data_IF_150710850246
#
_entry.id   IF_150710850246
#
_cell.length_a   1.000
_cell.length_b   1.000
_cell.length_c   1.000
_cell.angle_alpha   90.00
_cell.angle_beta   90.00
_cell.angle_gamma   90.00
#
_symmetry.space_group_name_H-M   'P 1'
#
loop_
_entity.id
_entity.type
_entity.pdbx_description
1 polymer ?
#
# COMPACT_ATOMS: atom_id res chain seq x y z
N UNK A 1 -15.38 6.27 7.13
CA UNK A 1 -15.19 4.94 6.88
C UNK A 1 -14.16 5.39 5.60
N UNK A 2 -13.90 4.29 4.79
CA UNK A 2 -12.03 4.51 4.03
C UNK A 2 -12.97 5.53 2.81
N UNK A 3 -13.88 6.03 2.70
CA UNK A 3 -14.36 6.38 1.50
C UNK A 3 -14.27 7.83 1.97
N UNK A 4 -14.28 8.11 3.57
CA UNK A 4 -14.38 9.56 3.77
C UNK A 4 -13.22 10.53 3.11
N UNK A 5 -13.74 11.92 3.19
CA UNK A 5 -12.15 12.71 2.45
C UNK A 5 -11.39 13.00 3.18
N UNK A 6 -11.49 12.64 4.80
CA UNK A 6 -10.22 13.40 5.64
C UNK A 6 -9.57 11.14 6.37
N UNK A 7 -10.23 10.87 5.77
CA UNK A 7 -9.82 9.42 6.45
C UNK A 7 -7.80 9.16 6.25
N UNK A 8 -8.05 9.46 4.90
CA UNK A 8 -6.67 9.12 4.20
C UNK A 8 -5.67 10.07 5.42
N UNK A 9 -6.19 11.26 6.03
CA UNK A 9 -5.10 12.12 7.21
C UNK A 9 -4.55 11.51 7.91
N UNK A 10 -5.50 10.20 8.10
CA UNK A 10 -5.36 9.77 9.59
C UNK A 10 -4.98 8.14 9.51
N UNK A 11 -4.58 7.76 8.02
CA UNK A 11 -4.58 6.35 7.70
C UNK A 11 -3.37 5.61 7.75
N UNK A 12 -3.30 5.05 8.50
CA UNK A 12 -2.47 4.09 8.66
C UNK A 12 -1.90 2.55 8.37
N UNK A 13 -2.67 2.77 7.34
CA UNK A 13 -3.15 1.28 7.11
C UNK A 13 -2.19 0.69 5.58
N UNK A 14 -1.28 -0.54 5.70
CA UNK A 14 -0.50 -0.85 4.73
C UNK A 14 -0.72 -2.24 4.53
N UNK A 15 -1.10 -2.71 3.56
CA UNK A 15 -1.73 -4.07 3.19
C UNK A 15 -0.79 -4.68 1.99
N UNK A 16 -0.78 -5.85 2.36
CA UNK A 16 0.82 -7.07 1.33
C UNK A 16 -0.79 -7.83 1.05
N UNK A 17 -0.39 -7.99 -0.79
CA UNK A 17 -0.77 -9.16 -1.48
C UNK A 17 -0.37 -10.56 -1.13
N UNK A 18 -1.19 -11.22 -1.86
CA UNK A 18 -0.81 -12.79 -1.39
C UNK A 18 0.57 -13.33 -2.58
N UNK A 19 0.77 -12.70 -3.38
CA UNK A 19 1.54 -12.57 -4.47
C UNK A 19 3.30 -11.60 -4.00
N UNK A 20 2.56 -11.07 -2.47
CA UNK A 20 4.11 -10.59 -1.75
C UNK A 20 4.34 -9.25 -2.25
N UNK A 21 3.58 -8.63 -2.82
CA UNK A 21 3.53 -6.83 -3.38
C UNK A 21 2.85 -6.02 -1.88
N UNK A 22 3.85 -5.24 -1.52
CA UNK A 22 3.51 -4.36 -0.05
C UNK A 22 2.41 -2.78 -1.02
N UNK A 23 1.21 -2.71 -1.09
CA UNK A 23 0.23 -1.99 -1.19
C UNK A 23 0.23 -1.15 0.18
N UNK A 24 0.60 0.67 -0.22
CA UNK A 24 1.10 1.87 0.65
C UNK A 24 -0.53 2.43 1.13
N UNK A 25 -1.40 2.29 -0.47
CA UNK A 25 -2.94 2.36 -0.33
C UNK A 25 -3.90 1.72 -0.44
N UNK A 26 -4.87 1.64 -0.40
CA UNK A 26 -5.85 0.91 -0.88
C UNK A 26 -6.29 1.28 -2.61
N UNK A 27 -6.07 2.31 -2.89
CA UNK A 27 -6.51 3.03 -4.33
C UNK A 27 -5.01 3.46 -5.13
N UNK A 28 -4.01 3.21 -4.40
CA UNK A 28 -2.82 3.24 -5.19
C UNK A 28 -2.24 2.50 -6.17
N UNK A 29 -2.16 3.25 -7.05
CA UNK A 29 -1.64 2.17 -8.33
C UNK A 29 0.29 1.74 -8.01
N UNK A 30 0.47 0.65 -8.35
CA UNK A 30 1.92 -0.13 -8.22
C UNK A 30 1.86 -0.50 -6.56
N UNK A 31 2.73 -1.68 -6.56
CA UNK A 31 2.96 -2.55 -5.06
C UNK A 31 4.63 -2.97 -5.12
N UNK A 32 5.24 -2.57 -4.20
CA UNK A 32 6.11 -2.67 -4.06
C UNK A 32 6.96 -4.43 -3.74
N UNK A 33 7.36 -4.65 -4.76
CA UNK A 33 7.51 -6.31 -4.44
C UNK A 33 8.56 -6.40 -3.55
N UNK A 34 8.22 -7.47 -2.30
CA UNK A 34 8.69 -7.81 -0.90
C UNK A 34 8.95 -9.19 -1.03
N UNK A 35 8.44 -10.04 -1.78
CA UNK A 35 8.65 -11.87 -2.47
C UNK A 35 9.91 -12.07 -2.32
N UNK A 36 11.03 -11.69 -2.95
CA UNK A 36 12.34 -11.36 -3.07
C UNK A 36 13.50 -11.35 -1.75
N UNK A 37 13.00 -10.83 -0.88
CA UNK A 37 12.99 -10.18 0.43
C UNK A 37 12.70 -11.15 1.89
N UNK A 38 11.34 -11.99 1.38
CA UNK A 38 10.98 -12.63 2.63
C UNK A 38 10.99 -14.33 1.87
N UNK A 39 12.11 -14.53 1.89
CA UNK A 39 12.84 -15.94 0.94
C UNK A 39 13.62 -16.28 2.56
N UNK A 40 14.25 -15.41 3.35
CA UNK A 40 14.93 -15.81 4.26
C UNK A 40 15.23 -14.79 5.92
N UNK A 41 15.21 -15.33 6.57
CA UNK A 41 15.19 -14.21 8.10
C UNK A 41 16.96 -13.35 7.40
N UNK A 42 18.25 -13.60 7.12
CA UNK A 42 18.99 -12.71 6.45
C UNK A 42 18.86 -11.95 6.40
N UNK A 43 17.88 -11.76 5.47
CA UNK A 43 17.30 -10.32 4.24
C UNK A 43 16.55 -9.59 5.30
N UNK A 44 16.08 -9.45 6.30
CA UNK A 44 15.54 -8.68 7.53
C UNK A 44 15.89 -7.39 7.65
N UNK A 45 17.30 -7.50 7.25
CA UNK A 45 17.44 -5.61 7.48
C UNK A 45 17.50 -4.81 5.81
N UNK A 46 17.62 -5.74 4.39
CA UNK A 46 16.89 -5.00 3.31
C UNK A 46 15.30 -5.30 3.43
N UNK A 47 14.64 -5.85 4.06
CA UNK A 47 12.80 -5.70 4.25
C UNK A 47 12.56 -4.42 4.75
N UNK A 48 13.20 -4.48 6.21
CA UNK A 48 12.68 -2.95 6.62
C UNK A 48 13.03 -1.67 6.09
N UNK A 49 14.41 -1.71 5.57
CA UNK A 49 14.69 -0.84 4.36
C UNK A 49 14.20 -0.31 3.56
N UNK A 50 13.71 -1.45 2.75
CA UNK A 50 12.58 -1.25 1.76
C UNK A 50 11.40 -0.91 1.78
N UNK A 51 10.95 -1.64 2.89
CA UNK A 51 9.53 -1.18 3.85
C UNK A 51 9.40 0.69 3.78
N UNK A 52 10.58 0.80 4.67
CA UNK A 52 11.01 2.44 4.87
C UNK A 52 11.25 3.45 3.94
N UNK A 53 12.09 2.99 2.97
CA UNK A 53 11.59 3.38 1.80
C UNK A 53 10.56 3.64 0.72
N UNK A 54 9.58 2.88 0.68
CA UNK A 54 8.64 2.77 0.36
C UNK A 54 7.36 3.47 0.60
N UNK A 55 7.53 3.84 2.21
CA UNK A 55 6.78 4.57 2.96
C UNK A 55 6.93 6.39 2.95
N UNK A 56 7.74 6.43 2.17
CA UNK A 56 8.34 7.85 2.26
C UNK A 56 7.90 8.17 0.89
N UNK A 57 7.50 7.41 -0.11
CA UNK A 57 7.02 7.34 -1.65
C UNK A 57 5.42 7.20 -1.27
N UNK A 58 5.10 7.64 0.05
CA UNK A 58 3.20 7.39 0.06
C UNK A 58 2.58 8.89 0.17
N UNK A 59 2.12 8.83 -0.79
CA UNK A 59 1.52 10.03 -1.20
C UNK A 59 0.59 10.24 -0.19
N UNK A 60 0.43 11.55 0.28
CA UNK A 60 -0.26 11.91 1.24
C UNK A 60 -2.13 11.87 1.12
N UNK A 61 -2.62 12.19 0.18
CA UNK A 61 -3.82 11.86 -0.24
C UNK A 61 -4.29 11.39 -1.70
N UNK A 62 -5.15 10.65 -2.09
CA UNK A 62 -5.76 10.25 -3.21
C UNK A 62 -6.99 11.58 -3.38
N UNK A 63 -7.01 12.08 -4.34
CA UNK A 63 -8.13 13.09 -5.05
C UNK A 63 -9.24 11.91 -5.62
N UNK A 64 -10.00 11.48 -4.65
CA UNK A 64 -11.01 10.25 -4.30
C UNK A 64 -12.30 11.48 -5.08
N UNK A 65 -12.30 12.39 -4.39
CA UNK A 65 -13.00 13.74 -4.80
C UNK A 65 -13.49 14.24 -6.15
N UNK A 66 -12.03 13.78 -6.61
CA UNK A 66 -11.57 14.14 -8.26
C UNK A 66 -11.96 12.90 -9.35
N UNK A 67 -12.83 11.93 -8.73
CA UNK A 67 -13.26 10.54 -8.99
C UNK A 67 -11.70 9.67 -9.39
N UNK A 68 -10.55 10.10 -8.90
CA UNK A 68 -9.25 9.04 -8.95
C UNK A 68 -9.26 7.98 -7.92
N UNK A 69 -9.69 7.01 -8.79
CA UNK A 69 -9.95 5.97 -7.52
C UNK A 69 -8.73 4.94 -8.07
N UNK A 70 -7.43 4.84 -8.41
CA UNK A 70 -6.42 4.66 -9.66
C UNK A 70 -7.18 3.02 -9.44
N UNK A 71 -5.91 1.91 -9.62
CA UNK A 71 -6.42 0.65 -10.06
C UNK A 71 -7.71 -0.01 -9.02
N UNK A 72 -8.19 0.28 -8.09
CA UNK A 72 -8.43 -0.47 -7.04
C UNK A 72 -10.57 0.30 -7.44
N UNK A 73 -10.95 -0.90 -8.28
CA UNK A 73 -12.31 0.04 -8.59
C UNK A 73 -13.00 -0.79 -7.15
N UNK A 74 -12.92 -1.94 -6.28
CA UNK A 74 -13.38 -2.45 -5.85
C UNK A 74 -13.01 -2.97 -4.62
N UNK A 75 -12.88 -3.12 -3.39
CA UNK A 75 -11.99 -3.64 -2.20
C UNK A 75 -12.13 -4.96 -2.58
N UNK A 76 -12.57 -6.07 -3.26
CA UNK A 76 -12.04 -7.13 -3.08
C UNK A 76 -10.99 -7.65 -3.73
N UNK A 77 -10.84 -6.80 -4.38
CA UNK A 77 -9.40 -6.64 -4.97
C UNK A 77 -8.09 -6.68 -4.68
N UNK A 78 -7.86 -6.25 -2.42
CA UNK A 78 -6.84 -6.41 -2.33
C UNK A 78 -7.71 -7.04 -1.05
N UNK A 79 -8.80 -7.72 -0.49
CA UNK A 79 -9.16 -8.37 0.72
C UNK A 79 -9.58 -6.85 1.33
N UNK A 80 -11.06 -7.47 1.51
CA UNK A 80 -12.04 -6.63 2.67
C UNK A 80 -11.37 -5.92 4.13
#
# INVERSE_FOLDING_TARGET
MPYEKDFCATCNRLRVSSIGKLHLCLFGEGGVNLRDLLENDTQQQALEARISAALREKKQTHFLHQNNTGITQNLSYIGG
#
